data_IF_708808813527
#
_entry.id   IF_708808813527
#
_cell.length_a   1.000
_cell.length_b   1.000
_cell.length_c   1.000
_cell.angle_alpha   90.00
_cell.angle_beta   90.00
_cell.angle_gamma   90.00
#
_symmetry.space_group_name_H-M   'P 1'
#
loop_
_entity.id
_entity.type
_entity.pdbx_description
1 polymer ?
#
# COMPACT_ATOMS: atom_id res chain seq x y z
N UNK A 1 1.56 -39.72 -1.55
CA UNK A 1 2.60 -38.29 -1.53
C UNK A 1 1.78 -37.35 -1.18
N UNK A 2 2.23 -36.21 -0.23
CA UNK A 2 1.62 -35.65 0.49
C UNK A 2 1.93 -34.18 -0.79
N UNK A 3 1.03 -33.48 -0.83
CA UNK A 3 1.07 -32.66 -1.82
C UNK A 3 1.62 -31.62 -1.36
N UNK A 4 2.54 -30.85 -0.97
CA UNK A 4 3.24 -29.84 -0.56
C UNK A 4 2.91 -28.58 -0.64
N UNK A 5 2.40 -27.73 0.28
CA UNK A 5 2.05 -26.21 0.12
C UNK A 5 2.87 -25.28 -0.47
N UNK A 6 2.18 -24.35 -1.29
CA UNK A 6 2.90 -23.43 -2.41
C UNK A 6 2.17 -21.98 -1.58
N UNK A 7 3.49 -21.02 -1.51
CA UNK A 7 3.44 -19.49 -1.19
C UNK A 7 3.44 -19.09 -2.20
N UNK A 8 3.11 -17.70 -2.47
CA UNK A 8 3.40 -16.57 -3.77
C UNK A 8 3.81 -15.54 -2.68
N UNK A 9 4.79 -14.78 -3.51
CA UNK A 9 5.28 -13.65 -2.79
C UNK A 9 5.24 -12.56 -4.17
N UNK A 10 4.79 -11.13 -3.43
CA UNK A 10 4.64 -10.47 -4.78
C UNK A 10 5.28 -9.43 -3.74
N UNK A 11 6.49 -8.79 -4.97
CA UNK A 11 7.24 -7.65 -5.18
C UNK A 11 7.00 -6.76 -5.65
N UNK A 12 6.49 -5.04 -5.58
CA UNK A 12 6.46 -4.39 -6.17
C UNK A 12 6.69 -3.16 -6.18
N UNK A 13 7.92 -3.23 -7.03
CA UNK A 13 9.09 -2.18 -7.21
C UNK A 13 8.58 -1.22 -7.79
N UNK A 14 9.56 0.03 -8.26
CA UNK A 14 8.98 1.41 -8.63
C UNK A 14 8.57 1.19 -10.15
N UNK A 15 9.29 -0.16 -10.80
CA UNK A 15 8.98 0.19 -12.22
C UNK A 15 8.75 -1.17 -12.78
N UNK A 16 8.16 -1.84 -11.88
CA UNK A 16 7.27 -3.43 -11.93
C UNK A 16 7.07 -4.22 -10.81
N UNK A 17 5.98 -4.93 -10.96
CA UNK A 17 5.39 -5.90 -10.22
C UNK A 17 6.25 -7.04 -10.57
N UNK A 18 6.40 -8.28 -9.46
CA UNK A 18 7.32 -9.20 -9.29
C UNK A 18 6.49 -10.25 -8.80
N UNK A 19 6.20 -11.67 -8.84
CA UNK A 19 5.60 -12.58 -8.45
C UNK A 19 6.63 -13.90 -8.23
N UNK A 20 6.56 -14.64 -7.23
CA UNK A 20 6.96 -15.92 -7.20
C UNK A 20 6.68 -16.79 -6.31
N UNK A 21 6.78 -18.05 -7.00
CA UNK A 21 5.92 -19.54 -5.95
C UNK A 21 7.43 -19.87 -5.80
N UNK A 22 6.66 -20.24 -4.37
CA UNK A 22 7.47 -21.03 -3.27
C UNK A 22 7.20 -22.26 -2.13
N UNK A 23 7.88 -23.60 -2.40
CA UNK A 23 7.63 -24.59 -1.48
C UNK A 23 7.64 -23.73 0.21
N UNK A 24 7.70 -25.05 0.89
CA UNK A 24 7.47 -24.80 2.11
C UNK A 24 8.95 -24.51 3.12
N UNK A 25 9.67 -25.01 2.38
CA UNK A 25 11.07 -24.44 2.78
C UNK A 25 11.78 -23.24 2.41
N UNK A 26 10.88 -23.12 1.65
CA UNK A 26 11.40 -21.40 0.68
C UNK A 26 12.06 -21.33 -0.18
N UNK A 27 12.00 -22.34 -1.04
CA UNK A 27 12.68 -22.59 -2.70
C UNK A 27 11.85 -22.29 -3.45
N UNK A 28 12.60 -20.82 -4.09
CA UNK A 28 11.70 -20.14 -5.02
C UNK A 28 11.94 -21.29 -6.16
N UNK A 29 10.32 -22.05 -6.77
CA UNK A 29 9.67 -22.70 -7.95
C UNK A 29 9.82 -22.07 -9.48
N UNK A 30 9.17 -21.08 -9.38
CA UNK A 30 9.15 -20.32 -10.63
C UNK A 30 8.85 -18.62 -9.79
N UNK A 31 8.98 -17.56 -11.06
CA UNK A 31 9.08 -16.30 -11.04
C UNK A 31 8.37 -15.65 -12.20
N UNK A 32 7.83 -14.39 -12.06
CA UNK A 32 7.58 -13.68 -13.31
C UNK A 32 7.23 -12.12 -12.94
N UNK A 33 7.22 -11.55 -13.90
CA UNK A 33 7.66 -10.14 -13.92
C UNK A 33 7.11 -8.99 -14.74
N UNK A 34 5.85 -8.20 -14.55
CA UNK A 34 5.30 -7.15 -15.86
C UNK A 34 5.68 -5.93 -14.89
N UNK A 35 6.15 -5.03 -15.97
CA UNK A 35 6.41 -3.93 -15.98
C UNK A 35 5.02 -2.99 -15.85
N UNK A 36 5.62 -1.90 -15.04
CA UNK A 36 4.61 -0.41 -14.42
C UNK A 36 5.13 0.49 -15.03
N UNK A 37 3.60 1.30 -15.90
CA UNK A 37 4.10 2.65 -16.32
C UNK A 37 3.74 3.94 -14.86
N UNK A 38 5.15 4.60 -15.43
CA UNK A 38 5.50 5.70 -14.71
C UNK A 38 5.28 6.81 -15.01
N UNK A 39 4.94 7.82 -14.99
CA UNK A 39 4.68 9.32 -15.27
C UNK A 39 5.44 10.15 -14.48
N UNK A 40 6.34 10.82 -15.01
CA UNK A 40 7.34 11.94 -14.50
C UNK A 40 7.33 12.99 -15.51
N UNK A 41 6.93 14.17 -15.17
CA UNK A 41 7.25 15.74 -15.22
C UNK A 41 8.19 16.13 -15.05
N UNK A 42 8.40 17.29 -16.09
CA UNK A 42 9.94 18.42 -15.97
C UNK A 42 9.99 18.99 -14.65
N UNK A 43 8.84 18.98 -14.19
CA UNK A 43 8.71 19.51 -12.81
C UNK A 43 9.30 18.77 -11.45
N UNK A 44 9.51 17.15 -11.65
CA UNK A 44 9.75 16.41 -10.94
C UNK A 44 8.63 15.60 -9.95
N UNK A 45 7.06 15.94 -10.73
CA UNK A 45 6.07 14.81 -9.65
C UNK A 45 6.49 13.46 -10.57
N UNK A 46 6.09 12.68 -10.07
CA UNK A 46 5.81 11.38 -10.32
C UNK A 46 4.64 10.43 -10.21
N UNK A 47 4.13 9.56 -10.41
CA UNK A 47 3.10 9.41 -10.77
C UNK A 47 2.48 7.88 -11.30
N UNK A 48 1.90 7.15 -10.64
CA UNK A 48 0.95 5.94 -11.22
C UNK A 48 -0.38 5.68 -11.27
N UNK A 49 -0.76 4.81 -11.67
CA UNK A 49 -2.16 4.28 -11.66
C UNK A 49 -2.10 2.89 -10.79
N UNK A 50 -2.82 3.20 -9.69
CA UNK A 50 -3.50 2.29 -8.67
C UNK A 50 -3.89 0.85 -9.62
N UNK A 51 -4.64 0.93 -10.36
CA UNK A 51 -5.26 0.03 -11.28
C UNK A 51 -4.25 -0.56 -11.80
N UNK A 52 -3.41 -0.28 -12.64
CA UNK A 52 -2.24 -0.53 -13.72
C UNK A 52 -1.65 -1.38 -12.67
N UNK A 53 -1.28 -0.83 -11.55
CA UNK A 53 0.04 -1.70 -10.60
C UNK A 53 -1.23 -2.76 -10.13
N UNK A 54 -2.38 -2.82 -9.88
CA UNK A 54 -2.55 -4.28 -9.23
C UNK A 54 -3.08 -4.93 -10.60
N UNK A 55 -3.40 -4.55 -11.84
CA UNK A 55 -3.35 -5.19 -13.35
C UNK A 55 -2.11 -6.09 -13.44
N UNK A 56 -0.90 -5.28 -13.01
CA UNK A 56 0.33 -5.81 -13.44
C UNK A 56 0.83 -6.95 -12.39
N UNK A 57 0.57 -7.00 -10.79
CA UNK A 57 0.43 -7.48 -10.04
C UNK A 57 -0.02 -8.73 -10.25
N UNK A 58 -1.38 -8.89 -10.69
CA UNK A 58 -2.34 -10.43 -11.19
C UNK A 58 -1.94 -10.65 -12.11
N UNK A 59 -1.29 -10.25 -13.55
CA UNK A 59 -0.59 -11.02 -14.86
C UNK A 59 0.13 -11.68 -14.03
N UNK A 60 1.68 -11.24 -12.87
CA UNK A 60 2.54 -11.77 -12.99
C UNK A 60 2.52 -12.79 -11.72
N UNK A 61 1.52 -13.08 -10.83
CA UNK A 61 1.09 -13.93 -9.86
C UNK A 61 0.38 -14.87 -11.30
N UNK A 62 -0.83 -14.59 -12.45
CA UNK A 62 -0.91 -15.95 -13.11
C UNK A 62 0.29 -16.24 -13.87
N UNK A 63 0.95 -15.91 -14.43
CA UNK A 63 2.59 -16.12 -15.08
C UNK A 63 3.31 -16.59 -14.28
N UNK A 64 3.12 -16.36 -12.83
CA UNK A 64 4.18 -17.34 -12.16
C UNK A 64 3.78 -18.80 -11.85
N UNK A 65 2.35 -18.55 -11.32
CA UNK A 65 1.70 -19.84 -10.83
C UNK A 65 1.07 -20.86 -12.04
N UNK A 66 1.70 -20.36 -13.43
CA UNK A 66 1.42 -21.35 -14.42
C UNK A 66 1.98 -22.56 -14.29
N UNK A 67 1.25 -23.79 -14.87
CA UNK A 67 1.30 -24.96 -14.61
C UNK A 67 1.51 -25.60 -12.89
N UNK A 68 1.13 -24.76 -11.92
CA UNK A 68 0.70 -25.27 -11.17
C UNK A 68 -0.04 -25.67 -10.60
N UNK A 69 -0.75 -26.51 -9.53
CA UNK A 69 -2.07 -26.67 -9.00
C UNK A 69 -2.37 -25.74 -8.06
N UNK A 70 -3.52 -24.65 -8.46
CA UNK A 70 -3.56 -23.96 -7.47
C UNK A 70 -4.28 -24.32 -6.20
N UNK A 71 -4.67 -25.38 -6.02
CA UNK A 71 -5.37 -25.64 -5.16
C UNK A 71 -4.22 -26.12 -3.71
N UNK A 72 -2.82 -25.79 -4.00
CA UNK A 72 -1.79 -25.97 -3.16
C UNK A 72 -1.64 -24.73 -2.45
N UNK A 73 -1.88 -23.80 -3.27
CA UNK A 73 -1.66 -22.15 -2.70
C UNK A 73 -2.26 -21.71 -1.50
N UNK A 74 -1.30 -22.02 -0.82
CA UNK A 74 -1.75 -21.83 0.89
C UNK A 74 -1.98 -20.00 1.49
N UNK A 75 -1.02 -19.50 0.99
CA UNK A 75 -0.57 -17.94 1.27
C UNK A 75 -0.10 -17.65 0.26
N UNK A 76 -0.47 -15.97 0.29
CA UNK A 76 0.01 -14.66 -0.78
C UNK A 76 0.48 -13.70 0.28
N UNK A 77 1.16 -12.94 0.17
CA UNK A 77 2.08 -11.83 0.60
C UNK A 77 2.19 -10.93 0.03
N UNK A 78 2.41 -9.48 0.13
CA UNK A 78 2.81 -8.76 -0.47
C UNK A 78 3.76 -7.59 -0.05
N UNK A 79 4.32 -7.39 -0.70
CA UNK A 79 5.43 -6.19 -0.10
C UNK A 79 5.70 -4.96 -1.63
N UNK A 80 5.92 -3.86 -1.37
CA UNK A 80 5.72 -2.83 -1.97
C UNK A 80 6.86 -1.60 -2.25
N UNK A 81 7.02 -1.02 -2.81
CA UNK A 81 7.55 0.29 -2.37
C UNK A 81 6.38 1.42 -1.78
N UNK A 82 7.21 2.51 -0.61
CA UNK A 82 6.34 2.91 0.51
C UNK A 82 5.29 4.25 -0.91
N UNK A 83 4.84 4.29 -1.57
CA UNK A 83 3.97 4.95 -2.73
C UNK A 83 2.29 5.30 -1.77
N UNK A 84 2.22 6.80 -2.25
CA UNK A 84 0.99 6.91 -1.46
C UNK A 84 -0.34 7.01 -2.08
N UNK A 85 -1.57 6.04 -1.92
CA UNK A 85 -2.44 5.89 -2.92
C UNK A 85 -3.56 6.25 -2.48
N UNK A 86 -3.89 7.58 -3.22
CA UNK A 86 -5.48 8.14 -2.58
C UNK A 86 -6.59 7.69 -3.21
N UNK A 87 -7.65 7.04 -2.07
CA UNK A 87 -8.88 5.98 -2.45
C UNK A 87 -10.18 7.28 -2.19
N UNK A 88 -11.14 7.05 -3.39
CA UNK A 88 -12.10 7.27 -2.97
C UNK A 88 -13.44 6.71 -3.06
N UNK A 89 -14.71 6.95 -3.00
CA UNK A 89 -15.86 5.52 -2.70
C UNK A 89 -15.79 4.80 -4.02
N UNK A 90 -15.70 5.16 -5.11
CA UNK A 90 -15.49 4.80 -6.78
C UNK A 90 -14.45 3.95 -7.15
N UNK A 91 -13.43 4.16 -6.30
CA UNK A 91 -11.57 3.77 -7.16
C UNK A 91 -10.75 5.16 -6.61
N UNK A 92 -9.82 4.99 -7.48
CA UNK A 92 -9.01 6.06 -7.12
C UNK A 92 -9.20 7.29 -7.52
N UNK A 93 -8.47 8.38 -6.57
CA UNK A 93 -9.03 9.77 -7.17
C UNK A 93 -7.55 10.05 -7.57
N UNK A 94 -7.39 11.43 -8.89
CA UNK A 94 -6.39 12.00 -9.75
C UNK A 94 -5.66 13.16 -8.24
N UNK A 95 -4.29 12.66 -8.43
CA UNK A 95 -3.42 13.40 -7.45
C UNK A 95 -2.57 14.75 -7.90
N UNK A 96 -3.07 14.84 -9.23
CA UNK A 96 -2.44 16.10 -10.33
C UNK A 96 -3.58 16.83 -10.97
N UNK A 97 -3.23 17.79 -11.58
CA UNK A 97 -4.25 18.67 -12.27
C UNK A 97 -4.43 18.22 -13.90
N UNK A 98 -3.81 17.26 -14.24
CA UNK A 98 -3.84 16.98 -15.89
C UNK A 98 -4.78 16.15 -16.03
N UNK A 99 -5.43 15.87 -17.25
CA UNK A 99 -6.29 15.35 -17.75
C UNK A 99 -6.21 14.06 -17.24
N UNK A 100 -5.47 13.48 -16.61
CA UNK A 100 -4.87 12.26 -16.17
C UNK A 100 -5.88 11.49 -15.19
N UNK A 101 -7.03 11.04 -15.17
CA UNK A 101 -8.04 11.16 -13.78
C UNK A 101 -7.08 9.70 -13.14
N UNK A 102 -6.69 8.93 -14.02
CA UNK A 102 -6.33 7.30 -13.44
C UNK A 102 -4.99 7.36 -12.64
N UNK A 103 -4.53 8.69 -12.78
CA UNK A 103 -2.58 8.77 -11.75
C UNK A 103 -3.43 9.09 -10.21
N UNK A 104 -3.85 8.08 -9.35
CA UNK A 104 -4.21 7.81 -7.95
C UNK A 104 -2.42 8.15 -7.11
N UNK A 105 -1.82 7.27 -7.70
CA UNK A 105 -0.39 7.16 -6.57
C UNK A 105 0.62 8.29 -6.68
N UNK A 106 0.95 9.23 -5.55
CA UNK A 106 2.45 9.60 -5.77
C UNK A 106 3.52 8.86 -5.07
N UNK A 107 4.11 8.90 -6.09
CA UNK A 107 5.26 7.98 -5.76
C UNK A 107 6.25 7.93 -4.85
N UNK A 108 7.04 7.23 -4.27
CA UNK A 108 7.77 7.53 -2.76
C UNK A 108 8.90 8.54 -2.99
N UNK A 109 9.25 8.54 -4.02
CA UNK A 109 10.53 9.50 -4.36
C UNK A 109 10.00 11.03 -5.32
N UNK A 110 8.92 11.50 -4.97
CA UNK A 110 8.60 12.34 -5.71
C UNK A 110 8.36 13.47 -4.43
N UNK A 111 8.87 14.54 -4.85
CA UNK A 111 9.33 15.76 -4.14
C UNK A 111 8.67 16.84 -3.72
N UNK A 112 7.25 16.64 -4.46
CA UNK A 112 6.27 17.51 -4.44
C UNK A 112 5.89 18.89 -3.16
N UNK A 113 6.26 17.88 -2.05
CA UNK A 113 5.75 18.36 -0.79
C UNK A 113 6.98 18.65 -0.22
N UNK A 114 8.13 19.32 -0.62
CA UNK A 114 9.15 19.96 -0.53
C UNK A 114 8.61 20.64 1.06
N UNK A 115 8.25 22.50 0.37
CA UNK A 115 8.11 22.93 1.03
C UNK A 115 6.86 22.95 2.70
N UNK A 116 5.90 21.53 2.48
CA UNK A 116 5.75 20.87 3.23
C UNK A 116 6.27 20.94 4.58
N UNK A 117 6.92 19.50 3.80
CA UNK A 117 8.47 19.14 4.93
C UNK A 117 9.39 20.26 5.70
N UNK A 118 9.45 21.14 4.74
CA UNK A 118 9.83 21.95 5.44
C UNK A 118 9.68 22.89 6.44
N UNK A 119 8.68 23.32 6.64
CA UNK A 119 7.78 24.13 7.42
C UNK A 119 7.43 23.21 9.30
N UNK A 120 6.90 21.82 8.94
CA UNK A 120 7.04 21.11 9.73
C UNK A 120 8.24 20.37 10.29
N UNK A 121 9.27 20.31 9.86
CA UNK A 121 10.79 20.27 10.28
C UNK A 121 10.85 22.12 10.84
N UNK A 122 10.06 23.06 10.64
CA UNK A 122 10.70 24.28 12.14
C UNK A 122 9.80 24.19 13.10
N UNK A 123 8.69 23.17 13.32
CA UNK A 123 7.67 23.37 14.47
C UNK A 123 8.53 22.00 15.73
N UNK A 124 9.80 21.73 15.44
CA UNK A 124 10.54 20.95 16.25
C UNK A 124 9.75 19.87 17.30
N UNK A 125 8.85 18.83 16.04
CA UNK A 125 8.27 18.15 16.75
C UNK A 125 9.38 16.94 17.49
N UNK A 126 8.33 16.37 18.63
CA UNK A 126 8.85 14.86 19.11
C UNK A 126 9.12 13.77 18.68
N UNK A 127 7.85 13.66 17.52
CA UNK A 127 7.75 12.70 16.62
C UNK A 127 9.00 11.86 15.56
N UNK A 128 9.85 13.36 15.76
CA UNK A 128 10.42 13.49 14.29
C UNK A 128 12.09 12.62 14.63
N UNK A 129 12.48 12.88 16.20
CA UNK A 129 13.21 12.02 16.66
C UNK A 129 13.47 10.65 16.00
N UNK A 130 12.43 9.76 15.90
CA UNK A 130 11.68 8.75 15.48
C UNK A 130 12.30 8.46 13.71
N UNK A 131 12.70 9.48 12.87
CA UNK A 131 12.64 9.45 11.65
C UNK A 131 14.18 10.45 11.12
N UNK A 132 14.62 10.60 12.20
CA UNK A 132 15.99 10.94 12.14
C UNK A 132 16.37 12.24 12.69
N UNK A 133 15.27 13.38 13.47
CA UNK A 133 14.92 14.66 13.74
C UNK A 133 14.33 15.71 12.67
N UNK A 134 14.33 14.82 11.65
CA UNK A 134 13.56 15.81 10.71
C UNK A 134 12.57 14.93 9.40
N UNK A 135 11.73 15.32 9.06
CA UNK A 135 10.71 15.08 8.20
C UNK A 135 11.29 14.79 6.51
N UNK A 136 10.95 13.82 5.98
CA UNK A 136 11.50 13.56 3.95
C UNK A 136 10.51 14.48 3.59
N UNK A 137 10.17 15.04 2.42
CA UNK A 137 9.19 15.16 1.78
C UNK A 137 8.76 13.67 0.90
N UNK A 138 9.49 12.97 1.18
CA UNK A 138 9.44 11.16 0.99
C UNK A 138 8.23 10.97 1.65
N UNK A 139 7.95 11.13 2.64
CA UNK A 139 6.94 10.73 3.96
C UNK A 139 5.70 11.06 3.37
N UNK A 140 5.07 10.17 4.42
CA UNK A 140 3.65 10.83 3.81
C UNK A 140 2.82 11.93 4.37
N UNK A 141 2.89 11.93 5.76
CA UNK A 141 2.36 13.53 6.51
C UNK A 141 2.65 14.90 5.12
N UNK A 142 3.85 15.04 5.10
CA UNK A 142 4.13 16.23 4.10
C UNK A 142 3.60 15.59 2.47
N UNK A 143 3.16 14.77 2.01
CA UNK A 143 2.49 14.42 1.11
C UNK A 143 0.86 14.89 1.07
N UNK A 144 0.60 14.31 2.10
CA UNK A 144 -0.92 14.29 2.43
C UNK A 144 -1.29 15.95 2.93
N UNK A 145 -0.25 16.40 3.24
CA UNK A 145 -0.72 18.09 3.77
C UNK A 145 -0.56 18.73 2.67
N UNK A 146 0.08 18.64 1.97
CA UNK A 146 0.31 19.11 0.32
C UNK A 146 -0.65 18.79 -0.45
N UNK A 147 -1.44 17.48 -0.74
CA UNK A 147 -2.52 17.41 -1.34
C UNK A 147 -3.72 17.97 -0.87
N UNK A 148 -3.68 18.22 0.54
CA UNK A 148 -5.00 19.00 1.66
C UNK A 148 -4.94 20.95 0.72
N UNK A 149 -3.73 21.09 0.60
CA UNK A 149 -3.35 22.59 0.08
C UNK A 149 -3.26 22.63 -1.14
N UNK A 150 -2.90 21.59 -2.25
CA UNK A 150 -3.50 21.97 -3.42
C UNK A 150 -3.99 21.38 -4.26
N UNK A 151 -4.57 20.43 -3.84
CA UNK A 151 -5.81 19.74 -4.08
C UNK A 151 -7.19 19.52 -3.14
N UNK A 152 -7.51 20.21 -2.32
CA UNK A 152 -8.50 20.17 -1.39
C UNK A 152 -9.63 19.55 -1.94
N UNK A 153 -9.77 19.24 -2.67
CA UNK A 153 -11.22 18.96 -3.25
C UNK A 153 -10.62 16.68 -3.35
N UNK A 154 -10.01 16.66 -3.90
CA UNK A 154 -9.06 15.29 -4.26
C UNK A 154 -9.09 14.77 -2.30
N UNK A 155 -8.15 15.49 -1.98
CA UNK A 155 -7.97 15.28 -0.07
C UNK A 155 -9.38 14.96 0.38
N UNK A 156 -10.40 16.09 0.22
CA UNK A 156 -11.68 15.46 0.99
C UNK A 156 -12.63 14.59 0.31
N UNK A 157 -12.85 13.94 -1.10
CA UNK A 157 -13.15 13.15 -1.59
C UNK A 157 -12.62 11.75 -1.28
N UNK A 158 -11.41 11.89 -0.71
CA UNK A 158 -10.81 10.47 -0.28
C UNK A 158 -11.08 10.22 1.16
N UNK A 159 -11.30 9.12 0.95
CA UNK A 159 -12.19 8.11 2.13
C UNK A 159 -10.95 7.18 2.54
N UNK A 160 -9.83 6.84 2.15
CA UNK A 160 -8.20 6.12 2.13
C UNK A 160 -7.59 6.80 1.47
N UNK A 161 -6.36 6.59 2.55
CA UNK A 161 -4.87 7.05 2.13
C UNK A 161 -4.14 5.83 2.54
N UNK A 162 -3.45 5.13 1.72
CA UNK A 162 -3.03 4.08 1.88
C UNK A 162 -1.54 3.75 1.48
N UNK A 163 -0.52 3.23 2.17
CA UNK A 163 0.68 3.08 1.51
C UNK A 163 0.62 1.86 0.42
N UNK A 164 1.45 1.91 -0.18
CA UNK A 164 1.00 0.97 -1.53
C UNK A 164 1.15 -0.36 -1.26
N UNK A 165 1.63 -0.92 0.11
CA UNK A 165 1.55 -2.75 0.74
C UNK A 165 0.09 -2.45 1.08
N UNK A 166 -0.32 -1.61 1.94
CA UNK A 166 -1.72 -1.32 2.40
C UNK A 166 -2.81 -1.84 1.07
N UNK A 167 -2.52 -0.89 0.59
CA UNK A 167 -3.49 -0.78 -1.01
C UNK A 167 -3.78 -2.12 -1.52
N UNK A 168 -2.58 -2.67 -1.80
CA UNK A 168 -2.49 -4.53 -2.53
C UNK A 168 -2.99 -4.91 -1.54
N UNK A 169 -2.90 -5.01 -0.14
CA UNK A 169 -3.45 -6.43 0.79
C UNK A 169 -5.28 -5.77 0.90
N UNK A 170 -5.55 -4.52 1.21
CA UNK A 170 -6.93 -4.27 0.87
C UNK A 170 -7.59 -4.34 -0.42
N UNK A 171 -7.05 -4.59 -1.43
CA UNK A 171 -7.36 -4.78 -3.11
C UNK A 171 -7.60 -6.78 -2.68
N UNK A 172 -6.54 -7.18 -1.90
CA UNK A 172 -6.68 -8.51 -2.02
C UNK A 172 -7.69 -9.16 -1.45
N UNK A 173 -7.49 -8.87 0.03
CA UNK A 173 -8.97 -9.24 1.37
C UNK A 173 -10.15 -8.72 1.71
N UNK A 174 -9.41 -6.90 1.08
CA UNK A 174 -11.21 -6.17 1.27
C UNK A 174 -10.77 -5.62 3.33
N UNK A 175 -9.66 -5.95 3.60
CA UNK A 175 -9.44 -5.96 5.00
C UNK A 175 -8.94 -4.77 4.83
N UNK A 176 -9.38 -3.57 6.23
CA UNK A 176 -8.62 -2.11 6.19
C UNK A 176 -7.30 -2.23 7.30
N UNK A 177 -7.07 -3.22 7.69
CA UNK A 177 -5.87 -3.20 8.78
C UNK A 177 -4.58 -2.75 7.69
N UNK A 178 -3.89 -1.82 8.55
CA UNK A 178 -2.54 -1.87 8.04
C UNK A 178 -1.46 -2.10 8.65
N UNK A 179 -0.25 -2.01 8.08
CA UNK A 179 1.04 -3.09 8.22
C UNK A 179 1.74 -1.76 9.56
N UNK A 180 1.79 -2.64 10.75
CA UNK A 180 3.03 -1.48 11.29
C UNK A 180 4.40 -1.21 11.02
N UNK A 181 4.64 -1.82 9.93
CA UNK A 181 5.87 -1.64 9.39
C UNK A 181 5.19 -0.53 8.47
N UNK A 182 4.45 0.04 7.79
CA UNK A 182 4.60 0.37 6.74
C UNK A 182 4.33 2.02 7.34
N UNK A 183 3.57 1.74 8.23
CA UNK A 183 2.73 3.21 8.93
C UNK A 183 3.91 3.54 10.05
N UNK A 184 4.95 2.61 10.44
CA UNK A 184 6.32 3.36 10.84
C UNK A 184 7.06 3.95 10.28
N UNK A 185 7.34 3.27 9.30
CA UNK A 185 8.43 3.87 7.79
C UNK A 185 8.30 5.39 7.60
N UNK A 186 7.11 5.43 7.10
CA UNK A 186 6.23 6.33 6.29
C UNK A 186 5.64 7.65 6.84
N UNK A 187 4.74 7.23 8.26
CA UNK A 187 3.19 7.87 8.42
C UNK A 187 3.59 8.43 9.86
N UNK A 188 4.27 8.15 10.23
CA UNK A 188 4.86 8.99 11.66
C UNK A 188 4.34 8.03 13.06
N UNK A 189 3.94 6.68 12.61
CA UNK A 189 3.83 6.00 13.39
C UNK A 189 4.12 5.31 14.45
N UNK A 190 3.76 5.66 15.89
CA UNK A 190 4.63 5.22 17.00
C UNK A 190 4.49 3.71 17.54
N UNK A 191 5.11 2.84 16.61
CA UNK A 191 4.88 1.17 16.82
C UNK A 191 5.27 0.91 18.18
N UNK A 192 6.35 1.19 18.85
CA UNK A 192 6.23 1.32 20.45
C UNK A 192 5.23 1.62 21.62
N UNK A 193 4.55 2.60 21.03
CA UNK A 193 3.07 3.15 21.89
C UNK A 193 1.85 2.58 21.05
N UNK A 194 1.79 1.63 20.06
CA UNK A 194 0.67 1.24 19.42
C UNK A 194 -0.07 2.86 19.32
N UNK A 195 0.14 3.99 18.16
CA UNK A 195 -0.50 4.85 18.66
C UNK A 195 0.12 5.92 17.48
N UNK A 196 -0.70 6.42 16.68
CA UNK A 196 -0.10 8.13 15.87
C UNK A 196 0.09 9.15 17.81
N UNK A 197 0.66 10.06 17.17
CA UNK A 197 0.81 11.47 17.77
C UNK A 197 -0.60 12.48 17.41
N UNK A 198 -1.51 13.04 17.93
CA UNK A 198 -2.68 13.44 17.39
C UNK A 198 -2.00 14.73 17.49
N UNK A 199 -1.28 15.19 18.65
CA UNK A 199 -0.65 16.86 18.51
C UNK A 199 -0.11 16.79 17.23
N UNK A 200 0.78 16.28 17.12
CA UNK A 200 1.67 16.35 15.98
C UNK A 200 0.71 16.62 14.69
N UNK A 201 -0.15 15.38 14.29
CA UNK A 201 -1.33 15.90 13.63
C UNK A 201 -1.94 17.06 13.58
N UNK A 202 -2.24 17.91 14.41
CA UNK A 202 -2.68 19.14 15.02
C UNK A 202 -2.13 19.86 14.55
N UNK A 203 -1.00 20.21 14.68
CA UNK A 203 0.24 20.75 14.76
C UNK A 203 0.62 21.44 13.42
N UNK A 204 0.57 20.31 12.33
CA UNK A 204 0.83 20.44 11.30
C UNK A 204 -0.32 20.82 9.95
N UNK A 205 -1.13 21.11 10.47
CA UNK A 205 -2.75 21.10 10.14
C UNK A 205 -3.55 20.05 9.48
N UNK A 206 -3.16 18.58 9.54
CA UNK A 206 -3.85 17.39 9.65
C UNK A 206 -4.68 16.86 10.51
N UNK A 207 -5.04 17.77 11.53
CA UNK A 207 -5.64 17.52 12.94
C UNK A 207 -7.48 17.04 12.56
N UNK A 208 -7.58 17.14 11.43
CA UNK A 208 -9.41 16.35 10.94
C UNK A 208 -8.89 14.73 11.32
N UNK A 209 -7.52 14.71 10.31
CA UNK A 209 -7.18 12.80 10.69
C UNK A 209 -6.97 12.21 11.87
N UNK A 210 -6.56 13.14 12.76
CA UNK A 210 -7.06 12.81 14.80
C UNK A 210 -8.59 13.08 14.71
N UNK A 211 -9.36 13.62 14.31
CA UNK A 211 -10.54 13.74 15.16
C UNK A 211 -11.49 12.84 14.24
N UNK A 212 -11.07 12.08 13.59
CA UNK A 212 -11.52 10.98 12.92
C UNK A 212 -11.07 9.65 13.14
N UNK A 213 -10.34 9.69 14.49
CA UNK A 213 -9.47 8.50 14.72
C UNK A 213 -8.46 8.14 13.62
N UNK A 214 -8.10 8.13 12.86
CA UNK A 214 -7.16 8.00 12.30
C UNK A 214 -7.78 6.81 10.91
N UNK A 215 -9.02 6.95 11.03
CA UNK A 215 -9.54 5.92 10.32
C UNK A 215 -9.37 5.87 8.58
N UNK A 216 -9.03 7.29 8.27
CA UNK A 216 -8.69 7.45 6.56
C UNK A 216 -6.77 6.77 6.44
N UNK A 217 -6.39 6.80 7.20
CA UNK A 217 -4.92 6.36 6.92
C UNK A 217 -4.74 4.83 8.22
N UNK A 218 -5.20 4.71 9.12
CA UNK A 218 -4.86 3.46 9.88
C UNK A 218 -5.82 2.93 11.14
N UNK A 219 -6.79 3.08 11.21
CA UNK A 219 -7.90 2.66 12.41
C UNK A 219 -7.34 1.41 12.77
N UNK A 220 -6.69 0.62 11.99
CA UNK A 220 -6.80 -0.63 12.89
C UNK A 220 -5.36 -0.99 12.19
N UNK A 221 -4.16 -1.45 13.13
CA UNK A 221 -2.75 -2.23 12.95
C UNK A 221 -2.49 -3.29 13.21
N UNK A 222 -1.82 -3.91 12.49
CA UNK A 222 -1.24 -5.02 12.61
C UNK A 222 0.14 -5.45 12.40
N UNK A 223 1.00 -5.84 13.01
CA UNK A 223 1.87 -6.71 12.75
C UNK A 223 2.00 -7.86 11.10
N UNK A 224 3.11 -7.13 10.48
CA UNK A 224 3.57 -8.18 9.22
C UNK A 224 3.18 -9.50 9.58
N UNK A 225 3.31 -10.42 8.51
CA UNK A 225 2.49 -11.67 8.36
C UNK A 225 1.33 -11.95 9.34
N UNK A 226 0.20 -10.98 9.37
CA UNK A 226 -0.84 -11.32 10.12
C UNK A 226 -1.60 -11.92 8.87
N UNK A 227 -2.49 -12.83 9.13
CA UNK A 227 -3.55 -13.02 8.36
C UNK A 227 -4.73 -12.50 7.90
N UNK A 228 -5.22 -11.89 6.91
CA UNK A 228 -6.19 -10.73 6.71
C UNK A 228 -7.50 -11.07 6.63
N UNK A 229 -8.34 -10.42 7.15
CA UNK A 229 -9.78 -10.77 6.76
C UNK A 229 -10.23 -12.12 6.60
N UNK A 230 -10.42 -12.88 5.24
CA UNK A 230 -10.97 -14.22 5.25
C UNK A 230 -9.90 -14.72 4.16
N UNK A 231 -9.27 -14.27 3.64
CA UNK A 231 -7.75 -14.37 2.80
C UNK A 231 -8.48 -13.91 1.45
N UNK A 232 -8.05 -14.16 -0.01
CA UNK A 232 -8.07 -13.53 -0.80
C UNK A 232 -9.52 -12.93 -1.32
N UNK A 233 -10.54 -12.09 -1.44
CA UNK A 233 -11.61 -12.17 -1.92
C UNK A 233 -12.37 -13.10 -3.16
N UNK A 234 -13.02 -13.41 -3.34
CA UNK A 234 -13.17 -14.11 -5.06
C UNK A 234 -12.92 -13.22 -6.07
N UNK A 235 -13.10 -12.02 -6.17
CA UNK A 235 -12.84 -11.28 -7.14
C UNK A 235 -11.01 -10.96 -7.16
N UNK A 236 -10.68 -10.87 -5.85
CA UNK A 236 -9.13 -10.74 -5.92
C UNK A 236 -8.48 -12.51 -6.47
N UNK A 237 -9.36 -13.11 -6.22
CA UNK A 237 -8.52 -14.98 -6.49
C UNK A 237 -8.76 -14.76 -7.86
N UNK A 238 -9.92 -15.30 -8.25
CA UNK A 238 -10.18 -14.78 -10.00
C UNK A 238 -9.29 -14.14 -11.19
N UNK A 239 -9.31 -13.13 -10.58
CA UNK A 239 -8.35 -12.00 -11.09
C UNK A 239 -7.03 -12.80 -11.13
N UNK A 240 -6.08 -13.11 -10.45
CA UNK A 240 -5.23 -13.88 -10.13
C UNK A 240 -4.65 -15.15 -10.47
N UNK A 241 -6.03 -15.97 -10.96
CA UNK A 241 -6.37 -17.23 -11.55
C UNK A 241 -5.96 -18.01 -10.17
N UNK A 242 -6.70 -17.41 -9.09
CA UNK A 242 -6.15 -18.62 -7.51
C UNK A 242 -7.45 -19.23 -7.51
N UNK A 243 -7.48 -20.44 -6.29
CA UNK A 243 -8.87 -20.21 -5.85
C UNK A 243 -9.42 -19.77 -4.66
N UNK A 244 -11.07 -19.46 -4.40
CA UNK A 244 -11.30 -18.13 -3.41
C UNK A 244 -11.06 -19.74 -2.65
N UNK A 245 -11.24 -19.17 -1.15
CA UNK A 245 -10.89 -20.07 0.20
C UNK A 245 -11.95 -20.78 0.66
N UNK A 246 -13.40 -20.26 0.17
CA UNK A 246 -14.58 -21.15 0.47
C UNK A 246 -14.41 -22.32 -0.65
N UNK A 247 -13.71 -22.62 -1.75
CA UNK A 247 -13.82 -23.43 -2.67
C UNK A 247 -12.56 -24.88 -1.94
N UNK A 248 -12.18 -24.36 -0.83
CA UNK A 248 -11.09 -25.60 -0.62
C UNK A 248 -11.92 -26.24 0.43
N UNK A 249 -11.35 -28.05 0.05
CA UNK A 249 -12.20 -28.82 0.87
C UNK A 249 -11.82 -28.72 2.51
N UNK A 250 -13.15 -28.42 3.20
CA UNK A 250 -12.42 -28.92 4.75
C UNK A 250 -11.56 -29.78 5.09
N UNK A 251 -10.46 -29.74 5.18
CA UNK A 251 -9.51 -30.45 6.17
C UNK A 251 -10.58 -30.57 7.87
N UNK A 252 -11.14 -32.12 7.21
CA UNK A 252 -11.84 -32.34 8.82
C UNK A 252 -10.89 -33.14 9.40
N UNK A 253 -10.65 -32.44 10.57
CA UNK A 253 -9.61 -32.91 11.88
C UNK A 253 -10.32 -34.48 12.20
#
# INVERSE_FOLDING_TARGET
MTMTDLFIGVDVGTGSARAGVFDREGALLATAKRDIAMHRDDAGLVEQSSAQVWDAVCASVQDAIAGFDTARVTGIGFDATCSLVVMGPEGGLPVSDDAAPERDIIVWMDHRATEQAARINEGHHDVLKYVGGRISPEMQTPKLLWLKETRPETYAAAEQFFDLTDFLTWKASGALDRSSCTLTCKWTYLAHEGRFDPAYFHAIGLGDLAKQSFARIGASVVTPGTALGQGLTAAAAAQMGLRHASERPRCRS
#
